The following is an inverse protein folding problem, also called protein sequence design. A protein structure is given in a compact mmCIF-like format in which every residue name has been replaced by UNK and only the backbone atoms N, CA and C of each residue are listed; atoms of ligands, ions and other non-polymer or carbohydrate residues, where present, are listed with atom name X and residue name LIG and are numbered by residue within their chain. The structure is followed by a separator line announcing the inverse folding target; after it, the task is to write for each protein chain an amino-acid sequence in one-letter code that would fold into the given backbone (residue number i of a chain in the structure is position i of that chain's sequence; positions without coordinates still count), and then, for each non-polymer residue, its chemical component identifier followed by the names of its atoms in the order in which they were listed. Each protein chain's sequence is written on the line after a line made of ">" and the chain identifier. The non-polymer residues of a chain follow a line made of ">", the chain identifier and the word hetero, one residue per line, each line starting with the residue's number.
data_IF_748929833693
#
_entry.id   IF_748929833693
#
_cell.length_a   1.000
_cell.length_b   1.000
_cell.length_c   1.000
_cell.angle_alpha   90.00
_cell.angle_beta   90.00
_cell.angle_gamma   90.00
#
_symmetry.space_group_name_H-M   'P 1'
#
loop_
_entity.id
_entity.type
_entity.pdbx_description
1 polymer ?
#
# COMPACT_ATOMS: atom_id res chain seq x y z
N UNK A 1 18.76 -2.09 11.44
CA UNK A 1 17.05 -1.91 11.97
C UNK A 1 16.89 -3.00 12.08
N UNK A 2 15.59 -2.48 13.72
CA UNK A 2 15.21 -3.49 14.54
C UNK A 2 13.66 -4.43 13.31
N UNK A 3 13.87 -5.47 14.48
CA UNK A 3 13.24 -6.39 13.40
C UNK A 3 11.70 -6.14 13.38
N UNK A 4 11.51 -5.11 14.10
CA UNK A 4 10.32 -4.19 13.50
C UNK A 4 10.13 -3.24 12.57
N UNK A 5 11.22 -3.18 12.26
CA UNK A 5 11.26 -1.73 10.91
C UNK A 5 10.88 -2.73 9.61
N UNK A 6 11.38 -4.12 9.29
CA UNK A 6 11.04 -4.69 8.02
C UNK A 6 9.61 -5.20 8.12
N UNK A 7 8.77 -5.52 8.88
CA UNK A 7 7.47 -5.56 9.11
C UNK A 7 6.40 -4.47 8.38
N UNK A 8 6.76 -3.30 8.16
CA UNK A 8 6.17 -2.37 7.42
C UNK A 8 6.65 -1.63 5.98
N UNK A 9 7.18 -2.37 5.61
CA UNK A 9 8.06 -1.96 4.48
C UNK A 9 7.27 -1.03 3.45
N UNK A 10 6.04 -1.83 3.08
CA UNK A 10 5.27 -1.10 2.42
C UNK A 10 5.04 0.77 2.89
N UNK A 11 4.37 0.66 3.98
CA UNK A 11 3.93 2.06 4.94
C UNK A 11 5.13 2.87 4.71
N UNK A 12 6.12 2.31 4.79
CA UNK A 12 8.09 2.95 5.13
C UNK A 12 8.27 3.78 3.68
N UNK A 13 7.73 3.03 2.34
CA UNK A 13 7.62 3.95 1.37
C UNK A 13 6.72 4.25 1.11
N UNK A 14 5.71 4.26 0.96
CA UNK A 14 4.55 5.27 1.22
C UNK A 14 4.75 6.83 1.63
N UNK A 15 5.45 6.55 3.03
CA UNK A 15 5.85 7.89 3.56
C UNK A 15 6.88 8.46 3.03
N UNK A 16 7.99 7.88 2.40
CA UNK A 16 9.05 8.04 1.34
C UNK A 16 8.26 8.69 0.02
N UNK A 17 7.75 8.18 -0.81
CA UNK A 17 6.56 9.06 -1.39
C UNK A 17 5.94 9.94 -1.18
N UNK A 18 5.14 9.99 -0.18
CA UNK A 18 4.66 11.52 0.37
C UNK A 18 5.31 12.64 0.68
N UNK A 19 6.62 12.00 1.22
CA UNK A 19 7.85 13.27 1.35
C UNK A 19 8.31 13.56 0.17
N UNK A 20 8.17 13.10 -1.25
CA UNK A 20 8.38 13.82 -2.32
C UNK A 20 7.99 14.98 -2.64
N UNK A 21 8.59 15.35 -3.72
CA UNK A 21 8.11 16.95 -4.56
C UNK A 21 7.37 16.37 -5.13
N UNK A 22 6.77 15.32 -5.64
CA UNK A 22 5.53 15.13 -6.76
C UNK A 22 4.21 16.02 -6.11
N UNK A 23 3.54 15.94 -7.55
CA UNK A 23 2.52 16.53 -7.22
C UNK A 23 1.65 15.51 -6.78
N UNK A 24 1.40 14.33 -7.21
CA UNK A 24 0.79 13.76 -6.84
C UNK A 24 1.38 12.09 -6.11
N UNK A 25 1.05 11.72 -5.14
CA UNK A 25 1.35 10.10 -4.48
C UNK A 25 0.72 9.53 -4.55
N UNK A 26 0.41 8.43 -5.70
CA UNK A 26 -0.75 6.74 -5.81
C UNK A 26 0.00 5.64 -5.44
N UNK A 27 -0.75 5.17 -4.64
CA UNK A 27 -0.64 3.84 -3.83
C UNK A 27 -1.34 3.09 -4.57
N UNK A 28 -0.98 1.37 -4.59
CA UNK A 28 -2.04 0.40 -4.83
C UNK A 28 -2.53 0.20 -3.48
N UNK A 29 -3.81 -0.57 -3.81
CA UNK A 29 -4.39 -1.13 -1.83
C UNK A 29 -3.82 -2.27 -1.43
N UNK A 30 -3.70 -2.92 -2.44
CA UNK A 30 -2.12 -3.88 -1.74
C UNK A 30 -1.10 -3.63 -0.59
N UNK A 31 -0.46 -2.46 -0.91
CA UNK A 31 0.61 -1.86 -0.37
C UNK A 31 -0.16 -1.03 0.69
N UNK A 32 -1.33 -0.83 0.89
CA UNK A 32 -2.18 -0.42 2.14
C UNK A 32 -2.47 -0.92 3.06
N UNK A 33 -2.66 -2.16 2.05
CA UNK A 33 -2.93 -3.38 3.35
C UNK A 33 -1.81 -4.36 3.73
N UNK A 34 -0.54 -3.89 3.39
CA UNK A 34 0.75 -4.85 3.47
C UNK A 34 0.75 -6.01 3.06
N UNK A 35 -0.07 -6.56 1.63
CA UNK A 35 0.21 -7.93 1.33
C UNK A 35 1.47 -8.11 0.60
N UNK A 36 1.99 -9.55 0.44
CA UNK A 36 2.56 -10.07 -0.19
C UNK A 36 1.87 -10.31 -1.74
N UNK A 37 3.24 -11.28 -2.72
CA UNK A 37 3.40 -11.66 -3.47
C UNK A 37 1.79 -11.71 -3.99
N UNK A 38 1.19 -12.29 -3.29
CA UNK A 38 -0.05 -13.22 -3.48
C UNK A 38 -1.00 -12.43 -3.75
N UNK A 39 -0.99 -10.87 -3.69
CA UNK A 39 -1.77 -9.87 -4.26
C UNK A 39 -1.50 -9.25 -5.22
N UNK A 40 -0.30 -9.95 -6.57
CA UNK A 40 0.15 -9.06 -7.42
C UNK A 40 -0.69 -9.27 -8.58
N UNK A 41 -1.30 -7.49 -9.16
CA UNK A 41 -2.35 -7.53 -9.88
C UNK A 41 -1.78 -8.47 -11.48
N UNK A 42 -0.45 -8.33 -11.90
CA UNK A 42 -0.30 -8.64 -12.66
C UNK A 42 1.55 -8.94 -13.06
N UNK A 43 1.73 -10.16 -13.09
CA UNK A 43 3.26 -10.96 -13.53
C UNK A 43 3.70 -10.48 -15.42
N UNK A 44 3.79 -9.62 -15.92
CA UNK A 44 4.09 -9.01 -17.28
C UNK A 44 4.65 -10.73 -17.99
N UNK A 45 4.38 -11.31 -18.69
CA UNK A 45 4.93 -12.52 -19.65
C UNK A 45 4.48 -13.53 -19.05
N UNK A 46 3.48 -13.72 -18.05
CA UNK A 46 2.80 -14.86 -17.25
C UNK A 46 1.63 -15.24 -17.73
N UNK A 47 1.33 -16.11 -18.33
CA UNK A 47 -0.43 -16.16 -18.96
C UNK A 47 -1.45 -16.53 -17.79
N UNK A 48 -1.30 -17.12 -17.13
CA UNK A 48 -2.28 -17.15 -16.11
C UNK A 48 -2.48 -16.76 -14.79
N UNK A 49 -3.48 -16.80 -14.30
CA UNK A 49 -3.54 -16.24 -13.42
C UNK A 49 -3.60 -14.58 -12.89
N UNK A 50 -3.32 -13.72 -13.69
CA UNK A 50 -2.66 -12.08 -13.88
C UNK A 50 -4.53 -11.29 -13.82
N UNK A 51 -4.81 -9.75 -13.40
CA UNK A 51 -5.95 -9.36 -13.24
C UNK A 51 -7.26 -10.00 -12.69
N UNK A 52 -6.64 -10.92 -11.58
CA UNK A 52 -8.13 -11.33 -10.40
C UNK A 52 -7.60 -11.26 -9.39
N UNK A 53 -6.62 -10.15 -9.30
CA UNK A 53 -6.95 -10.13 -7.53
C UNK A 53 -7.82 -8.77 -6.91
N UNK A 54 -8.75 -9.39 -5.86
CA UNK A 54 -9.30 -8.75 -5.15
C UNK A 54 -10.16 -8.71 -3.66
N UNK A 55 -9.75 -8.12 -3.03
CA UNK A 55 -10.13 -7.82 -1.28
C UNK A 55 -11.02 -8.96 -0.94
N UNK A 56 -11.22 -9.41 -0.28
CA UNK A 56 -11.74 -10.74 0.11
C UNK A 56 -13.38 -9.74 0.98
N UNK A 57 -13.19 -8.64 1.25
CA UNK A 57 -14.41 -8.14 2.63
C UNK A 57 -14.28 -7.00 2.94
N UNK A 58 -15.12 -6.30 2.64
CA UNK A 58 -14.92 -4.56 3.09
C UNK A 58 -14.67 -4.83 4.72
N UNK A 59 -14.50 -5.40 5.46
CA UNK A 59 -14.07 -5.57 6.40
C UNK A 59 -12.35 -5.31 6.34
N UNK A 60 -12.08 -5.49 5.02
CA UNK A 60 -10.36 -5.46 5.42
C UNK A 60 -9.98 -3.40 5.37
N UNK A 61 -11.14 -3.18 4.98
CA UNK A 61 -11.45 -1.38 4.38
C UNK A 61 -11.18 -0.43 5.73
N UNK A 62 -10.89 -0.92 7.03
CA UNK A 62 -11.05 -0.32 8.29
C UNK A 62 -10.57 1.09 8.65
N UNK A 63 -11.28 1.87 10.24
CA UNK A 63 -11.60 3.12 9.81
C UNK A 63 -9.80 3.30 9.90
N UNK A 64 -9.16 2.26 10.80
CA UNK A 64 -8.14 2.52 11.65
C UNK A 64 -7.11 2.75 10.20
N UNK A 65 -7.47 2.13 9.16
CA UNK A 65 -6.66 1.94 7.79
C UNK A 65 -6.81 3.44 7.37
N UNK A 66 -7.69 4.30 7.14
CA UNK A 66 -8.35 5.27 6.93
C UNK A 66 -7.44 6.35 7.77
N UNK A 67 -7.67 6.18 8.78
CA UNK A 67 -7.24 7.22 9.89
C UNK A 67 -5.57 7.72 9.53
N UNK A 68 -4.82 6.03 9.31
CA UNK A 68 -3.68 5.69 9.14
C UNK A 68 -2.84 6.28 8.09
N UNK A 69 -3.92 6.41 6.93
CA UNK A 69 -3.71 7.15 5.75
C UNK A 69 -3.66 8.40 6.02
N UNK A 70 -4.93 8.97 6.33
CA UNK A 70 -4.98 10.36 6.93
C UNK A 70 -4.09 11.03 7.22
N UNK A 71 -3.70 10.77 8.65
CA UNK A 71 -2.61 11.40 9.05
C UNK A 71 -0.95 11.42 8.41
N UNK A 72 -1.05 10.09 7.19
CA UNK A 72 -0.14 10.34 6.48
C UNK A 72 0.04 11.66 5.06
N UNK A 73 -1.27 11.70 4.92
CA UNK A 73 -1.58 13.06 4.28
C UNK A 73 -1.66 14.46 4.26
N UNK A 74 -2.28 14.18 5.71
CA UNK A 74 -2.06 15.97 6.70
C UNK A 74 -0.40 15.96 6.74
N UNK A 75 0.41 15.11 7.34
CA UNK A 75 1.92 15.30 7.61
C UNK A 75 2.96 15.76 6.47
N UNK A 76 2.23 15.06 5.80
CA UNK A 76 2.95 15.98 3.89
C UNK A 76 2.18 16.69 3.22
N UNK A 77 1.22 17.55 3.43
CA UNK A 77 0.33 18.19 3.41
C UNK A 77 0.01 17.90 1.60
N UNK A 78 -0.48 16.94 1.42
CA UNK A 78 -1.34 16.38 0.28
C UNK A 78 -2.93 16.39 0.38
#
# INVERSE_FOLDING_TARGET
>A
ASDGDIHEISWSLMRLASASVADMAIFPLQDILSLDNGARMNDPSVTPGNWRWRYTTSELLSQELSDRLLQITQLYNR
#
